data_IF_929753888614
#
_entry.id   IF_929753888614
#
_cell.length_a   1.000
_cell.length_b   1.000
_cell.length_c   1.000
_cell.angle_alpha   90.00
_cell.angle_beta   90.00
_cell.angle_gamma   90.00
#
_symmetry.space_group_name_H-M   'P 1'
#
loop_
_entity.id
_entity.type
_entity.pdbx_description
1 polymer ?
#
# COMPACT_ATOMS: atom_id res chain seq x y z
N UNK A 1 8.07 1.86 -9.12
CA UNK A 1 7.77 2.34 -7.51
C UNK A 1 7.94 1.74 -6.56
N UNK A 2 8.05 1.01 -5.48
CA UNK A 2 8.10 0.15 -4.49
C UNK A 2 8.12 1.00 -2.60
N UNK A 3 6.94 0.14 -2.15
CA UNK A 3 5.95 0.19 -0.87
C UNK A 3 6.73 -0.62 -0.02
N UNK A 4 7.24 -0.27 1.20
CA UNK A 4 7.97 -1.11 1.88
C UNK A 4 7.93 -1.09 3.48
N UNK A 5 7.69 -2.19 4.31
CA UNK A 5 7.54 -2.10 5.39
C UNK A 5 6.20 -2.04 6.50
N UNK A 6 5.19 -1.42 5.82
CA UNK A 6 3.49 -1.42 6.22
C UNK A 6 3.30 -3.39 6.63
N UNK A 7 2.72 -3.26 7.32
CA UNK A 7 1.31 -4.50 7.55
C UNK A 7 -0.07 -4.19 6.38
N UNK A 8 0.10 -5.29 5.91
CA UNK A 8 -0.90 -5.33 4.67
C UNK A 8 -1.82 -6.01 5.31
N UNK A 9 -3.10 -5.17 5.28
CA UNK A 9 -4.20 -5.93 4.79
C UNK A 9 -4.61 -5.98 3.55
N UNK A 10 -4.78 -6.86 2.77
CA UNK A 10 -4.88 -6.91 1.08
C UNK A 10 -6.35 -7.23 0.89
N UNK A 11 -7.29 -7.37 1.59
CA UNK A 11 -8.78 -7.88 1.31
C UNK A 11 -9.19 -9.15 0.67
N UNK A 12 -8.46 -10.06 0.88
CA UNK A 12 -8.55 -11.40 1.05
C UNK A 12 -9.11 -12.28 1.75
N UNK A 13 -9.05 -11.53 3.07
CA UNK A 13 -9.85 -12.38 3.94
C UNK A 13 -8.26 -12.97 5.22
N UNK A 14 -7.43 -12.91 4.30
CA UNK A 14 -6.02 -13.64 4.85
C UNK A 14 -5.70 -12.79 6.17
N UNK A 15 -4.72 -13.35 6.93
CA UNK A 15 -4.03 -12.25 8.02
C UNK A 15 -3.26 -11.50 7.63
N UNK A 16 -3.28 -10.51 8.46
CA UNK A 16 -2.18 -9.08 7.73
C UNK A 16 -0.80 -9.82 7.54
N UNK A 17 -0.48 -8.98 6.34
CA UNK A 17 0.89 -9.41 5.93
C UNK A 17 1.74 -8.05 6.44
N UNK A 18 2.56 -8.42 7.85
CA UNK A 18 3.93 -7.51 8.26
C UNK A 18 4.81 -7.49 7.14
N UNK A 19 5.55 -6.40 7.55
CA UNK A 19 6.87 -5.95 6.76
C UNK A 19 6.79 -6.19 5.34
N UNK A 20 5.30 -5.54 4.60
CA UNK A 20 5.04 -6.38 3.23
C UNK A 20 6.10 -5.19 2.22
N UNK A 21 6.24 -5.93 1.30
CA UNK A 21 6.45 -5.08 0.11
C UNK A 21 5.74 -5.20 -0.69
N UNK A 22 5.48 -4.19 -1.93
CA UNK A 22 4.44 -3.72 -3.01
C UNK A 22 5.49 -3.41 -4.08
N UNK A 23 5.84 -4.16 -4.95
CA UNK A 23 6.44 -3.61 -5.86
C UNK A 23 5.10 -3.39 -7.30
N UNK A 24 5.35 -1.74 -8.01
CA UNK A 24 4.27 -1.52 -8.61
C UNK A 24 5.70 -0.97 -9.98
N UNK A 25 4.99 -1.45 -10.91
CA UNK A 25 5.14 -0.92 -12.41
C UNK A 25 3.98 -0.70 -13.38
N UNK A 26 4.26 0.28 -14.18
CA UNK A 26 3.41 0.91 -14.81
C UNK A 26 1.86 0.93 -14.49
N UNK A 27 1.63 1.56 -12.81
CA UNK A 27 0.10 1.60 -13.06
C UNK A 27 -0.38 -0.04 -11.91
N UNK A 28 0.69 -0.94 -12.47
CA UNK A 28 0.25 -2.68 -12.03
C UNK A 28 1.09 -3.01 -10.92
N UNK A 29 0.60 -3.61 -9.98
CA UNK A 29 0.86 -4.29 -8.78
C UNK A 29 1.44 -5.71 -9.46
N UNK A 30 3.04 -5.71 -8.74
CA UNK A 30 3.80 -6.72 -10.19
C UNK A 30 4.10 -7.62 -9.16
N UNK A 31 4.46 -7.37 -7.66
CA UNK A 31 4.34 -8.16 -6.53
C UNK A 31 3.83 -8.09 -5.40
N UNK A 32 3.51 -8.82 -4.55
CA UNK A 32 3.14 -8.11 -2.91
C UNK A 32 4.08 -9.61 -2.03
N UNK A 33 5.20 -8.99 -1.27
CA UNK A 33 5.73 -9.97 -0.45
C UNK A 33 6.39 -9.70 0.75
N UNK A 34 6.19 -10.69 2.23
CA UNK A 34 6.51 -10.65 3.42
C UNK A 34 8.15 -10.07 3.22
N UNK A 35 9.19 -10.29 2.60
CA UNK A 35 10.28 -10.47 2.07
C UNK A 35 10.74 -9.17 1.59
N UNK A 36 11.68 -7.83 2.40
CA UNK A 36 11.85 -7.12 1.36
C UNK A 36 12.52 -7.63 -0.11
N UNK A 37 11.92 -7.19 -1.32
CA UNK A 37 12.56 -7.21 -2.07
C UNK A 37 13.50 -6.15 -3.33
N UNK A 38 14.83 -6.50 -3.21
CA UNK A 38 15.42 -5.25 -3.96
C UNK A 38 14.99 -4.70 -4.87
N UNK A 39 14.40 -3.25 -4.56
CA UNK A 39 13.49 -2.41 -5.26
C UNK A 39 14.73 -2.32 -6.77
N UNK A 40 13.53 -2.31 -8.13
CA UNK A 40 14.52 -2.25 -8.77
C UNK A 40 15.58 -0.40 -8.70
N UNK A 41 16.49 -0.88 -9.77
CA UNK A 41 17.13 -0.04 -10.13
C UNK A 41 16.43 1.73 -10.34
N UNK A 42 16.39 2.94 -9.55
CA UNK A 42 15.93 4.07 -10.05
C UNK A 42 14.18 3.72 -9.79
N UNK A 43 13.90 3.22 -9.35
CA UNK A 43 12.37 2.85 -8.41
C UNK A 43 12.34 3.59 -7.16
N UNK A 44 11.18 4.84 -7.56
CA UNK A 44 10.83 5.64 -6.01
C UNK A 44 10.37 4.46 -4.68
N UNK A 45 11.00 4.73 -4.10
CA UNK A 45 10.46 3.58 -2.96
C UNK A 45 10.08 4.40 -1.94
N UNK A 46 9.02 4.08 -1.21
CA UNK A 46 7.94 4.75 0.02
C UNK A 46 8.32 3.52 1.07
N UNK A 47 9.02 4.53 1.94
CA UNK A 47 9.17 3.97 3.53
C UNK A 47 7.70 3.78 4.37
N UNK A 48 7.04 3.17 4.32
CA UNK A 48 5.64 3.11 5.42
C UNK A 48 5.83 1.90 6.28
N UNK A 49 7.64 2.03 7.06
CA UNK A 49 7.36 0.89 8.31
C UNK A 49 6.21 1.41 9.51
N UNK A 50 5.89 0.71 9.91
CA UNK A 50 4.79 1.01 11.10
C UNK A 50 3.71 1.48 10.63
N UNK A 51 3.30 1.10 9.34
CA UNK A 51 1.92 1.43 8.82
C UNK A 51 1.17 0.53 8.27
N UNK A 52 0.21 0.80 7.97
CA UNK A 52 -0.68 0.04 7.67
C UNK A 52 -1.32 0.25 6.01
N UNK A 53 -1.03 -0.87 5.14
CA UNK A 53 -1.81 -0.63 3.66
C UNK A 53 -3.13 -1.44 3.78
N UNK A 54 -4.02 -0.69 2.76
CA UNK A 54 -5.53 -1.61 2.60
C UNK A 54 -5.49 -1.22 1.00
N UNK A 55 -6.49 -1.71 0.38
CA UNK A 55 -6.75 -1.86 -1.00
C UNK A 55 -7.75 -0.09 -1.20
N UNK A 56 -7.60 0.53 -2.02
CA UNK A 56 -8.45 1.61 -2.54
C UNK A 56 -9.87 1.49 -2.47
N UNK A 57 -10.52 2.25 -1.87
CA UNK A 57 -12.01 2.27 -1.48
C UNK A 57 -12.87 2.71 -2.38
N UNK A 58 -12.64 3.18 -4.07
CA UNK A 58 -12.50 4.29 -4.82
C UNK A 58 -13.11 3.20 -6.38
N UNK A 59 -12.27 2.06 -6.44
CA UNK A 59 -12.78 0.81 -7.56
C UNK A 59 -12.98 -0.61 -7.18
N UNK A 60 -14.57 -0.40 -7.22
CA UNK A 60 -15.33 -1.54 -7.36
C UNK A 60 -15.17 -2.92 -8.25
N UNK A 61 -14.51 -2.58 -9.39
CA UNK A 61 -14.24 -3.27 -10.96
C UNK A 61 -13.14 -4.49 -11.03
N UNK A 62 -12.51 -4.32 -9.40
CA UNK A 62 -11.53 -5.64 -9.40
C UNK A 62 -11.72 -6.24 -7.90
N UNK A 63 -12.44 -6.35 -7.73
CA UNK A 63 -12.63 -7.10 -6.03
C UNK A 63 -11.41 -6.70 -4.95
N UNK A 64 -11.84 -5.50 -4.92
CA UNK A 64 -10.65 -4.66 -3.66
C UNK A 64 -9.62 -5.47 -3.09
N UNK A 65 -8.66 -5.75 -3.88
CA UNK A 65 -7.85 -7.02 -2.78
C UNK A 65 -6.48 -6.05 -3.57
N UNK A 66 -5.23 -6.80 -3.13
CA UNK A 66 -3.84 -5.75 -3.75
C UNK A 66 -3.18 -7.20 -3.89
N UNK A 67 -3.24 -7.66 -4.99
CA UNK A 67 -2.78 -9.14 -5.53
C UNK A 67 -1.73 -8.80 -7.33
N UNK A 68 -0.97 -9.56 -7.48
CA UNK A 68 -0.49 -9.29 -8.80
C UNK A 68 -1.28 -9.56 -9.59
N UNK A 69 -0.55 -8.25 -10.42
CA UNK A 69 -1.64 -7.99 -12.24
C UNK A 69 -3.14 -7.02 -11.73
N UNK A 70 -3.02 -6.81 -10.66
CA UNK A 70 -4.39 -5.98 -10.34
C UNK A 70 -3.48 -4.26 -10.35
N UNK A 71 -4.50 -3.63 -10.87
CA UNK A 71 -4.45 -2.13 -10.71
C UNK A 71 -3.72 -1.39 -8.81
N UNK A 72 -2.66 -0.62 -8.94
CA UNK A 72 -2.22 -0.36 -7.83
C UNK A 72 -3.16 0.76 -7.24
N UNK A 73 -4.14 0.70 -6.81
CA UNK A 73 -5.11 1.28 -5.86
C UNK A 73 -5.26 1.26 -4.16
N UNK A 74 -4.16 2.17 -3.46
CA UNK A 74 -4.32 1.50 -1.71
C UNK A 74 -4.37 3.17 -1.44
N UNK A 75 -4.46 2.83 -0.02
CA UNK A 75 -4.48 3.91 0.75
C UNK A 75 -3.56 3.28 2.11
N UNK A 76 -2.37 4.25 2.61
CA UNK A 76 -1.71 3.60 3.77
C UNK A 76 -2.00 4.51 4.81
N UNK A 77 -2.48 3.91 5.94
CA UNK A 77 -2.84 4.37 7.31
C UNK A 77 -1.86 4.46 8.54
N UNK A 78 -2.35 5.75 9.54
CA UNK A 78 -1.40 5.52 10.92
C UNK A 78 -1.77 4.40 11.66
N UNK A 79 -2.71 3.76 11.35
CA UNK A 79 -3.30 2.84 12.49
C UNK A 79 -4.30 2.07 11.77
N UNK A 80 -4.27 0.71 12.78
CA UNK A 80 -4.92 -0.55 12.37
C UNK A 80 -6.03 -0.14 12.04
N UNK A 81 -6.53 -0.97 10.84
CA UNK A 81 -7.87 -0.17 10.09
C UNK A 81 -8.91 -1.71 10.86
N UNK A 82 -8.40 -2.47 11.54
CA UNK A 82 -8.94 -3.87 11.81
C UNK A 82 -10.30 -3.79 12.75
N UNK A 83 -9.10 -2.68 13.94
CA UNK A 83 -9.32 -2.57 15.20
C UNK A 83 -10.56 -1.13 15.79
N UNK A 84 -10.18 -0.76 14.30
CA UNK A 84 -11.41 0.79 14.59
C UNK A 84 -11.56 1.48 13.17
N UNK A 85 -12.59 1.70 12.72
CA UNK A 85 -13.20 2.66 11.66
C UNK A 85 -12.35 3.90 11.60
N UNK A 86 -12.07 4.30 12.84
CA UNK A 86 -11.34 5.61 12.85
C UNK A 86 -10.32 6.20 12.48
N UNK A 87 -9.28 4.81 12.13
CA UNK A 87 -8.13 4.68 11.37
C UNK A 87 -7.97 5.48 10.01
N UNK A 88 -9.36 5.51 9.34
CA UNK A 88 -9.56 6.16 7.67
C UNK A 88 -9.36 7.26 7.91
N UNK A 89 -9.07 8.11 9.40
CA UNK A 89 -9.21 9.31 9.34
C UNK A 89 -7.55 9.83 9.83
N UNK A 90 -6.70 8.47 9.44
CA UNK A 90 -5.19 8.80 9.52
C UNK A 90 -4.66 8.64 8.19
N UNK A 91 -4.81 9.21 7.89
CA UNK A 91 -4.63 8.53 5.90
C UNK A 91 -3.05 9.55 6.05
N UNK A 92 -2.18 8.14 5.42
CA UNK A 92 -0.71 8.90 5.11
C UNK A 92 -0.41 9.08 3.76
N UNK A 93 -1.11 8.83 3.09
CA UNK A 93 -0.87 8.28 1.76
C UNK A 93 -2.13 7.46 1.05
N UNK A 94 -2.17 8.14 -0.31
CA UNK A 94 -3.72 7.94 -1.34
C UNK A 94 -2.75 7.55 -2.57
N UNK A 95 -3.11 6.43 -3.03
CA UNK A 95 -2.57 6.06 -4.98
C UNK A 95 -3.54 5.88 -4.94
N UNK A 96 -3.64 6.19 -6.18
CA UNK A 96 -4.63 5.36 -8.03
C UNK A 96 -3.82 5.66 -8.66
N UNK A 97 -4.20 4.35 -9.78
CA UNK A 97 -3.44 3.88 -10.74
C UNK A 97 -2.11 3.66 -10.75
N UNK A 98 -1.70 3.57 -9.32
CA UNK A 98 -0.07 3.35 -8.99
C UNK A 98 0.72 4.80 -9.50
N UNK A 99 -0.31 5.77 -9.05
CA UNK A 99 -0.16 7.04 -8.70
C UNK A 99 -0.37 7.58 -7.23
N UNK A 100 0.84 8.38 -6.49
CA UNK A 100 0.65 9.31 -5.32
C UNK A 100 -0.31 10.03 -5.46
N UNK A 101 -1.57 10.50 -5.27
CA UNK A 101 -2.54 11.53 -5.42
C UNK A 101 -2.59 12.44 -4.14
N UNK A 102 -2.49 12.03 -3.04
CA UNK A 102 -2.01 12.85 -1.71
C UNK A 102 -1.10 12.20 -0.90
N UNK A 103 -0.52 13.11 -0.18
CA UNK A 103 0.27 12.74 1.17
C UNK A 103 -0.06 13.68 2.25
N UNK A 104 0.47 12.71 3.40
CA UNK A 104 0.37 13.81 4.36
C UNK A 104 1.24 14.43 4.56
N UNK A 105 1.42 16.21 4.91
CA UNK A 105 2.82 16.51 5.51
C UNK A 105 3.71 15.61 6.43
N UNK A 106 2.84 14.87 7.72
CA UNK A 106 3.40 14.25 8.87
C UNK A 106 3.58 12.86 8.00
N UNK A 107 3.61 12.04 7.26
CA UNK A 107 3.57 10.84 6.91
C UNK A 107 4.64 10.41 5.20
N UNK A 108 4.59 8.82 5.35
CA UNK A 108 5.17 8.40 4.68
C UNK A 108 6.32 8.89 3.86
N UNK A 109 7.70 8.67 4.08
CA UNK A 109 9.07 9.30 3.33
C UNK A 109 9.01 8.93 2.35
N UNK A 110 9.12 9.52 0.96
CA UNK A 110 10.04 8.97 -0.42
C UNK A 110 11.79 9.08 -0.19
N UNK A 111 12.08 8.22 -0.50
CA UNK A 111 13.71 8.00 -0.37
C UNK A 111 14.23 7.55 -1.95
#
# INVERSE_FOLDING_TARGET
MVVTGATLLDGTGRDPLAGATIVIRGGTIAAVTPRGVPAPAGAERIDARGKWIIPGLIEARTLGTLEPGKTADLVVLGADPSLSISAIRQIELVMRDGRIVWTSTAGVRSR
#
